data_IF_217223321264
#
_entry.id   IF_217223321264
#
_cell.length_a   1.000
_cell.length_b   1.000
_cell.length_c   1.000
_cell.angle_alpha   90.00
_cell.angle_beta   90.00
_cell.angle_gamma   90.00
#
_symmetry.space_group_name_H-M   'P 1'
#
loop_
_entity.id
_entity.type
_entity.pdbx_description
1 polymer ?
#
# COMPACT_ATOMS: atom_id res chain seq x y z
N UNK A 1 -5.22 3.84 8.73
CA UNK A 1 -3.93 4.18 8.95
C UNK A 1 -3.27 5.39 8.03
N UNK A 2 -2.69 6.12 7.91
CA UNK A 2 -2.12 7.16 7.33
C UNK A 2 -0.98 6.92 6.52
N UNK A 3 -1.07 6.98 4.86
CA UNK A 3 -0.05 6.59 4.18
C UNK A 3 0.59 8.03 3.90
N UNK A 4 1.55 8.28 3.84
CA UNK A 4 2.41 10.05 3.73
C UNK A 4 2.88 9.17 2.26
N UNK A 5 2.47 10.54 1.32
CA UNK A 5 3.17 10.48 -0.05
C UNK A 5 4.19 11.43 0.09
N UNK A 6 4.99 11.17 -0.89
CA UNK A 6 6.15 12.13 -1.11
C UNK A 6 6.14 13.03 -2.07
N UNK A 7 5.48 12.17 -3.31
CA UNK A 7 5.08 13.44 -4.18
C UNK A 7 4.02 13.45 -4.10
N UNK A 8 3.42 14.74 -3.57
CA UNK A 8 1.60 15.19 -3.87
C UNK A 8 0.78 14.90 -5.02
N UNK A 9 -0.54 14.23 -5.28
CA UNK A 9 -1.23 14.14 -6.40
C UNK A 9 -2.31 14.35 -6.07
N UNK A 10 -2.92 14.41 -7.78
CA UNK A 10 -4.38 15.34 -7.70
C UNK A 10 -5.44 14.88 -8.15
N UNK A 11 -6.29 14.48 -7.10
CA UNK A 11 -7.35 13.75 -7.74
C UNK A 11 -8.18 14.50 -8.85
N UNK A 12 -9.15 13.77 -9.67
CA UNK A 12 -10.00 14.92 -11.12
C UNK A 12 -10.71 15.47 -10.49
N UNK A 13 -11.49 16.45 -10.68
CA UNK A 13 -12.09 17.36 -10.43
C UNK A 13 -11.96 18.13 -9.00
N UNK A 14 -10.56 18.50 -8.54
CA UNK A 14 -10.01 19.16 -7.44
C UNK A 14 -8.69 19.77 -7.63
N UNK A 15 -8.43 21.10 -7.41
CA UNK A 15 -7.27 21.65 -7.07
C UNK A 15 -6.71 20.94 -6.27
N UNK A 16 -6.91 20.77 -5.41
CA UNK A 16 -6.47 20.30 -3.64
C UNK A 16 -5.51 18.81 -4.06
N UNK A 17 -4.09 18.87 -3.69
CA UNK A 17 -3.45 17.62 -3.79
C UNK A 17 -3.50 17.20 -2.56
N UNK A 18 -3.32 15.64 -2.36
CA UNK A 18 -3.66 14.90 -1.77
C UNK A 18 -2.15 14.19 -1.53
N UNK A 19 -1.68 14.90 -0.37
CA UNK A 19 -0.59 14.39 0.44
C UNK A 19 -0.85 12.82 1.48
N UNK A 20 -1.84 12.67 1.70
CA UNK A 20 -1.46 11.30 2.99
C UNK A 20 -2.89 10.86 1.85
N UNK A 21 -2.94 9.14 2.32
CA UNK A 21 -3.81 8.74 1.86
C UNK A 21 -4.16 8.09 3.30
N UNK A 22 -5.82 7.56 3.55
CA UNK A 22 -6.13 6.70 4.84
C UNK A 22 -6.64 5.74 4.22
N UNK A 23 -5.39 4.15 5.06
CA UNK A 23 -5.71 3.21 3.90
C UNK A 23 -6.39 2.06 5.09
N UNK A 24 -6.98 1.03 4.69
CA UNK A 24 -8.20 0.42 5.80
C UNK A 24 -7.10 -0.66 5.85
N UNK A 25 -7.55 -1.35 7.48
CA UNK A 25 -6.96 -2.68 6.89
C UNK A 25 -7.25 -3.71 5.90
N UNK A 26 -6.07 -4.64 5.91
CA UNK A 26 -6.86 -5.69 4.54
C UNK A 26 -7.43 -6.53 5.78
N UNK A 27 -8.75 -6.98 4.89
CA UNK A 27 -9.41 -8.14 5.27
C UNK A 27 -9.67 -9.51 4.60
N UNK A 28 -10.05 -10.55 5.31
CA UNK A 28 -10.33 -12.06 4.67
C UNK A 28 -11.25 -11.50 3.22
N UNK A 29 -11.79 -10.96 3.46
CA UNK A 29 -12.85 -10.74 2.39
C UNK A 29 -12.37 -10.21 1.34
N UNK A 30 -10.94 -9.11 1.23
CA UNK A 30 -10.15 -8.48 0.28
C UNK A 30 -9.23 -9.68 -0.18
N UNK A 31 -8.76 -10.36 0.62
CA UNK A 31 -8.04 -11.60 0.32
C UNK A 31 -8.28 -12.65 -0.30
N UNK A 32 -10.02 -13.23 -0.71
CA UNK A 32 -10.58 -13.74 -1.12
C UNK A 32 -10.69 -13.57 -2.82
N UNK A 33 -10.87 -11.87 -2.83
CA UNK A 33 -10.89 -11.35 -3.54
C UNK A 33 -9.81 -11.10 -4.62
N UNK A 34 -9.04 -10.82 -3.85
CA UNK A 34 -7.77 -10.14 -4.50
C UNK A 34 -6.54 -11.17 -4.93
N UNK A 35 -6.42 -12.12 -3.82
CA UNK A 35 -5.19 -13.11 -3.65
C UNK A 35 -4.01 -12.56 -3.15
N UNK A 36 -3.27 -12.93 -2.13
CA UNK A 36 -1.76 -12.48 -1.95
C UNK A 36 -1.26 -11.85 -3.04
N UNK A 37 -0.35 -10.70 -2.79
CA UNK A 37 0.21 -9.66 -3.61
C UNK A 37 1.48 -10.52 -4.38
N UNK A 38 1.89 -11.19 -3.54
CA UNK A 38 3.17 -11.97 -3.29
C UNK A 38 3.44 -13.35 -3.48
N UNK A 39 3.91 -13.83 -3.98
CA UNK A 39 4.26 -15.53 -4.13
C UNK A 39 5.91 -15.64 -3.20
N UNK A 40 5.71 -16.60 -2.49
CA UNK A 40 7.13 -17.08 -1.88
C UNK A 40 7.90 -17.96 -3.01
N UNK A 41 9.09 -17.82 -3.31
CA UNK A 41 10.08 -18.48 -4.12
C UNK A 41 10.76 -19.49 -3.44
N UNK A 42 11.72 -20.57 -4.43
CA UNK A 42 11.95 -21.62 -3.69
C UNK A 42 13.06 -21.20 -2.40
N UNK A 43 13.97 -20.13 -2.61
CA UNK A 43 14.94 -19.51 -1.98
C UNK A 43 14.19 -18.57 -0.82
N UNK A 44 13.12 -18.83 -0.57
CA UNK A 44 12.16 -17.82 0.53
C UNK A 44 12.19 -16.83 -0.02
N UNK A 45 12.60 -16.14 -1.43
CA UNK A 45 12.43 -14.68 -1.71
C UNK A 45 11.27 -14.25 -1.77
N UNK A 46 10.56 -12.95 -1.41
CA UNK A 46 9.08 -12.54 -1.94
C UNK A 46 9.17 -11.64 -3.42
N UNK A 47 8.07 -12.67 -4.19
CA UNK A 47 7.91 -12.20 -5.42
C UNK A 47 7.09 -11.39 -5.83
N UNK A 48 6.81 -10.24 -6.14
CA UNK A 48 5.62 -9.15 -6.06
C UNK A 48 5.02 -8.66 -7.22
N UNK A 49 3.64 -9.57 -7.70
CA UNK A 49 3.12 -9.20 -8.61
C UNK A 49 2.27 -7.61 -8.55
N UNK A 50 2.75 -6.82 -9.57
CA UNK A 50 2.76 -5.18 -9.54
C UNK A 50 1.64 -5.11 -9.92
N UNK A 51 0.68 -5.82 -10.42
CA UNK A 51 -0.89 -5.53 -11.12
C UNK A 51 -1.71 -6.05 -9.29
N UNK A 52 -1.43 -6.94 -8.71
CA UNK A 52 -1.78 -6.88 -7.46
C UNK A 52 -1.56 -6.47 -6.46
N UNK A 53 -0.31 -5.74 -6.58
CA UNK A 53 -0.01 -4.21 -5.80
C UNK A 53 -0.80 -3.43 -5.48
N UNK A 54 -1.10 -3.22 -7.23
CA UNK A 54 -1.99 -1.79 -7.18
C UNK A 54 -3.51 -2.06 -6.68
N UNK A 55 -4.07 -2.71 -7.02
CA UNK A 55 -5.54 -3.74 -6.81
C UNK A 55 -5.67 -3.36 -5.50
N UNK A 56 -4.44 -4.14 -4.37
CA UNK A 56 -4.80 -3.70 -3.06
C UNK A 56 -4.47 -2.32 -2.92
N UNK A 57 -3.92 -1.52 -3.38
CA UNK A 57 -3.48 -0.08 -3.57
C UNK A 57 -4.68 0.27 -3.61
N UNK A 58 -5.70 0.24 -4.21
CA UNK A 58 -6.94 0.82 -4.86
C UNK A 58 -8.11 0.50 -3.91
N UNK A 59 -7.98 -1.17 -3.89
CA UNK A 59 -9.34 -1.57 -2.31
C UNK A 59 -8.76 -0.75 -1.04
N UNK A 60 -7.75 -0.62 -1.01
CA UNK A 60 -7.28 -0.16 0.89
C UNK A 60 -7.43 1.29 0.38
N UNK A 61 -7.25 1.41 -0.46
CA UNK A 61 -7.29 3.41 -0.47
C UNK A 61 -8.31 4.06 -0.52
N UNK A 62 -9.58 3.66 -1.58
CA UNK A 62 -10.55 3.73 -1.94
C UNK A 62 -10.54 4.82 -2.21
N UNK A 63 -9.61 5.00 -3.26
CA UNK A 63 -9.19 6.10 -4.19
C UNK A 63 -10.03 5.96 -5.52
N UNK A 64 -10.18 6.37 -6.77
CA UNK A 64 -10.56 5.90 -7.79
C UNK A 64 -9.17 5.51 -8.94
N UNK A 65 -10.04 4.59 -9.22
CA UNK A 65 -8.30 3.88 -10.26
C UNK A 65 -7.28 5.20 -10.50
N UNK A 66 -7.90 6.07 -11.58
CA UNK A 66 -7.10 7.17 -12.43
C UNK A 66 -5.97 7.67 -10.98
N UNK A 67 -6.59 7.93 -9.75
CA UNK A 67 -5.98 8.82 -9.10
C UNK A 67 -4.94 7.62 -8.37
N UNK A 68 -4.81 6.43 -8.17
CA UNK A 68 -4.03 5.67 -7.44
C UNK A 68 -2.62 5.09 -8.62
N UNK A 69 -3.45 5.18 -10.30
CA UNK A 69 -2.06 5.29 -11.46
C UNK A 69 -1.31 6.71 -10.95
N UNK A 70 -1.63 7.57 -10.18
CA UNK A 70 -0.94 9.28 -10.32
C UNK A 70 0.64 8.71 -9.17
N UNK A 71 -0.22 8.02 -8.65
CA UNK A 71 0.85 7.53 -7.25
C UNK A 71 2.30 6.82 -7.80
N UNK A 72 3.45 8.31 -7.45
CA UNK A 72 4.70 8.30 -7.55
C UNK A 72 5.23 6.24 -7.77
N UNK A 73 6.39 6.56 -8.32
CA UNK A 73 6.71 4.71 -8.53
C UNK A 73 7.51 4.35 -7.03
N UNK A 74 8.07 5.55 -6.28
CA UNK A 74 8.49 5.63 -5.18
C UNK A 74 7.76 5.23 -3.94
N UNK A 75 6.92 5.88 -3.88
CA UNK A 75 5.36 5.69 -2.80
C UNK A 75 4.45 4.68 -3.37
N UNK A 76 4.53 3.99 -4.18
CA UNK A 76 3.89 2.53 -4.66
C UNK A 76 4.79 1.79 -3.92
N UNK A 77 6.26 1.55 -3.87
CA UNK A 77 7.45 0.85 -3.72
C UNK A 77 7.31 0.89 -1.89
N UNK A 78 6.99 2.25 -1.43
CA UNK A 78 6.97 1.97 0.15
C UNK A 78 5.17 1.34 0.32
N UNK A 79 4.50 1.54 -0.23
CA UNK A 79 3.15 0.86 0.21
C UNK A 79 3.18 -0.46 -0.29
N UNK A 80 3.78 -1.72 -1.33
CA UNK A 80 4.29 -2.38 -1.07
C UNK A 80 5.09 -2.99 0.07
N UNK A 81 6.20 -2.09 0.24
CA UNK A 81 7.17 -2.75 1.44
C UNK A 81 5.99 -3.03 2.80
N UNK A 82 4.82 -1.66 2.87
CA UNK A 82 4.25 -1.91 3.91
C UNK A 82 3.11 -2.89 4.07
N UNK A 83 2.41 -3.39 3.07
CA UNK A 83 1.96 -4.24 2.43
C UNK A 83 2.36 -5.52 2.81
N UNK A 84 3.29 -5.80 2.87
CA UNK A 84 4.22 -7.00 3.03
C UNK A 84 3.90 -7.15 4.63
N UNK A 85 4.12 -6.39 5.67
CA UNK A 85 4.17 -6.13 6.52
C UNK A 85 2.24 -6.58 7.36
N UNK A 86 1.66 -6.71 6.83
CA UNK A 86 0.13 -6.90 7.00
C UNK A 86 0.32 -8.12 6.86
N UNK A 87 0.68 -8.58 6.17
CA UNK A 87 0.56 -10.33 5.68
C UNK A 87 1.61 -11.19 6.95
N UNK A 88 2.64 -10.44 6.72
CA UNK A 88 4.05 -11.39 7.59
C UNK A 88 4.59 -10.99 9.01
N UNK A 89 3.52 -10.08 9.46
CA UNK A 89 3.87 -9.56 10.85
C UNK A 89 2.40 -9.61 11.63
N UNK A 90 3.23 -9.61 12.91
CA UNK A 90 1.78 -9.77 13.93
C UNK A 90 0.88 -8.22 13.71
N UNK A 91 -0.36 -8.34 14.31
CA UNK A 91 -1.34 -6.93 14.24
C UNK A 91 -0.69 -5.98 14.79
N UNK A 92 0.44 -5.81 16.02
CA UNK A 92 0.50 -5.41 16.74
C UNK A 92 1.96 -4.79 16.20
N UNK A 93 2.77 -5.60 15.58
CA UNK A 93 3.90 -5.64 14.80
C UNK A 93 3.91 -4.86 13.37
N UNK A 94 3.09 -5.19 13.09
CA UNK A 94 2.02 -4.34 11.57
C UNK A 94 1.94 -3.11 11.93
N UNK A 95 1.34 -2.64 12.77
CA UNK A 95 0.37 -1.24 13.13
C UNK A 95 1.84 -0.15 13.43
N UNK A 96 3.03 -0.81 13.99
CA UNK A 96 4.25 -0.70 15.16
C UNK A 96 4.86 -0.07 13.36
N UNK A 97 5.07 -0.63 12.84
CA UNK A 97 6.18 -0.77 11.95
C UNK A 97 5.81 0.14 10.62
N UNK A 98 4.21 -0.06 10.34
CA UNK A 98 3.61 1.28 9.71
C UNK A 98 3.79 2.39 10.56
N UNK A 99 3.74 3.25 11.69
CA UNK A 99 4.17 3.99 12.08
C UNK A 99 5.26 4.34 11.82
N UNK A 100 6.23 4.03 12.01
CA UNK A 100 8.08 4.15 11.52
C UNK A 100 8.15 4.17 10.57
N UNK A 101 8.02 3.54 9.75
CA UNK A 101 8.51 3.38 8.25
C UNK A 101 7.45 3.54 6.95
N UNK A 102 6.28 3.86 7.41
CA UNK A 102 5.43 4.65 6.35
C UNK A 102 4.92 5.95 6.43
N UNK A 103 5.04 6.20 7.90
CA UNK A 103 4.58 8.01 8.22
C UNK A 103 6.06 8.82 8.44
N UNK A 104 7.40 7.80 8.86
CA UNK A 104 8.51 8.45 8.99
C UNK A 104 9.29 8.39 7.93
N UNK A 105 10.75 7.99 8.25
CA UNK A 105 11.85 7.64 7.88
C UNK A 105 11.80 5.83 7.43
N UNK A 106 11.74 5.37 6.36
CA UNK A 106 12.46 4.23 5.86
C UNK A 106 13.69 3.80 6.51
N UNK A 107 14.23 3.52 7.24
CA UNK A 107 15.75 3.53 7.42
C UNK A 107 15.77 1.88 8.13
#
# INVERSE_FOLDING_TARGET
MLFKLTTPIKTPNSDKEVTEVELQEPTVELLEKLNYPYIIDNDGNLQFNAKKVYQWAKELSNLPPSTVKKISFHDMETFKNGLAVFFLASKEQAAEIWSRSVTGSLT
#
